data_IF_602576240398
#
_entry.id   IF_602576240398
#
_cell.length_a   1.000
_cell.length_b   1.000
_cell.length_c   1.000
_cell.angle_alpha   90.00
_cell.angle_beta   90.00
_cell.angle_gamma   90.00
#
_symmetry.space_group_name_H-M   'P 1'
#
loop_
_entity.id
_entity.type
_entity.pdbx_description
1 polymer ?
#
# COMPACT_ATOMS: atom_id res chain seq x y z
N UNK A 1 -14.47 18.59 -29.75
CA UNK A 1 -15.26 18.02 -29.24
C UNK A 1 -15.24 16.96 -28.41
N UNK A 2 -14.84 16.99 -26.82
CA UNK A 2 -15.27 15.63 -25.63
C UNK A 2 -15.59 15.00 -25.55
N UNK A 3 -15.95 13.62 -26.01
CA UNK A 3 -16.59 12.33 -25.91
C UNK A 3 -16.57 12.23 -24.59
N UNK A 4 -17.64 12.31 -23.78
CA UNK A 4 -17.81 11.34 -22.57
C UNK A 4 -16.81 10.16 -22.23
N UNK A 5 -16.92 9.18 -23.24
CA UNK A 5 -16.39 7.96 -23.46
C UNK A 5 -14.83 8.11 -23.13
N UNK A 6 -14.78 9.31 -23.58
CA UNK A 6 -13.04 9.26 -24.13
C UNK A 6 -12.60 9.99 -22.29
N UNK A 7 -13.30 10.41 -21.33
CA UNK A 7 -13.62 10.60 -19.99
C UNK A 7 -13.48 9.47 -19.13
N UNK A 8 -14.07 8.60 -19.47
CA UNK A 8 -14.16 7.66 -18.50
C UNK A 8 -13.54 6.49 -19.09
N UNK A 9 -12.20 6.62 -20.11
CA UNK A 9 -11.45 5.60 -20.24
C UNK A 9 -10.15 6.53 -19.85
N UNK A 10 -9.91 7.63 -19.57
CA UNK A 10 -9.00 8.40 -18.95
C UNK A 10 -9.03 7.72 -17.56
N UNK A 11 -10.46 7.90 -16.85
CA UNK A 11 -10.34 8.00 -15.66
C UNK A 11 -10.20 6.42 -14.85
N UNK A 12 -10.56 5.48 -15.71
CA UNK A 12 -10.23 4.32 -16.01
C UNK A 12 -9.00 4.17 -16.11
N UNK A 13 -8.11 4.55 -16.79
CA UNK A 13 -6.76 4.17 -16.61
C UNK A 13 -5.98 4.97 -15.45
N UNK A 14 -6.35 5.94 -14.80
CA UNK A 14 -6.00 6.34 -13.22
C UNK A 14 -6.08 5.34 -12.33
N UNK A 15 -7.32 4.75 -12.33
CA UNK A 15 -7.84 3.94 -11.14
C UNK A 15 -6.81 2.77 -11.31
N UNK A 16 -6.46 2.18 -12.74
CA UNK A 16 -5.66 1.31 -12.61
C UNK A 16 -4.28 1.46 -12.24
N UNK A 17 -3.75 2.55 -12.24
CA UNK A 17 -2.05 3.09 -12.53
C UNK A 17 -2.33 3.19 -10.97
N UNK A 18 -3.02 4.03 -9.73
CA UNK A 18 -3.15 3.83 -8.92
C UNK A 18 -3.30 2.47 -8.04
N UNK A 19 -4.09 1.40 -8.42
CA UNK A 19 -4.37 0.18 -7.64
C UNK A 19 -2.46 -0.56 -8.40
N UNK A 20 -2.25 -0.33 -9.25
CA UNK A 20 -0.47 -0.82 -9.25
C UNK A 20 -0.01 -0.51 -8.39
N UNK A 21 0.20 0.67 -8.54
CA UNK A 21 0.91 1.25 -6.98
C UNK A 21 0.74 0.91 -5.76
N UNK A 22 -0.97 0.91 -5.16
CA UNK A 22 -0.90 -0.09 -4.10
C UNK A 22 -0.60 -1.60 -3.65
N UNK A 23 -0.76 -1.80 -5.10
CA UNK A 23 0.21 -3.73 -5.01
C UNK A 23 1.02 -3.80 -4.97
N UNK A 24 2.25 -2.50 -5.58
CA UNK A 24 4.17 -2.70 -5.21
C UNK A 24 4.02 -2.57 -4.24
N UNK A 25 3.60 -1.44 -3.95
CA UNK A 25 3.67 -1.01 -1.83
C UNK A 25 3.44 -2.41 -1.24
N UNK A 26 2.08 -3.12 -1.09
CA UNK A 26 1.81 -4.40 -0.45
C UNK A 26 2.79 -5.33 -0.63
N UNK A 27 3.41 -5.51 -2.15
CA UNK A 27 4.43 -6.86 -1.77
C UNK A 27 5.70 -6.40 -1.42
N UNK A 28 5.87 -5.33 -1.14
CA UNK A 28 7.15 -4.98 -0.69
C UNK A 28 7.06 -4.75 1.07
N UNK A 29 5.90 -5.06 1.27
CA UNK A 29 5.71 -4.82 2.71
C UNK A 29 5.61 -6.13 3.03
N UNK A 30 4.98 -7.35 2.22
CA UNK A 30 4.79 -8.87 2.60
C UNK A 30 6.36 -9.32 2.80
N UNK A 31 7.12 -8.55 1.55
CA UNK A 31 8.90 -9.24 1.65
C UNK A 31 9.15 -8.90 3.40
N UNK A 32 9.27 -7.42 3.48
CA UNK A 32 9.48 -7.16 4.80
C UNK A 32 8.97 -7.89 5.87
N UNK A 33 8.00 -8.49 6.34
CA UNK A 33 7.26 -9.56 7.48
C UNK A 33 7.72 -10.89 6.78
N UNK A 34 7.85 -11.42 5.21
CA UNK A 34 8.71 -12.67 5.84
C UNK A 34 9.80 -12.44 5.83
N UNK A 35 11.13 -11.04 5.61
CA UNK A 35 12.54 -11.16 5.88
C UNK A 35 12.23 -11.11 7.17
N UNK A 36 11.33 -10.50 8.39
CA UNK A 36 11.24 -10.72 9.97
C UNK A 36 11.03 -12.04 10.52
N UNK A 37 9.63 -12.65 10.14
CA UNK A 37 9.93 -14.00 10.51
C UNK A 37 11.15 -14.78 10.25
N UNK A 38 11.61 -14.22 9.21
CA UNK A 38 12.45 -15.17 9.15
C UNK A 38 13.52 -15.18 9.97
N UNK A 39 13.83 -13.84 10.77
CA UNK A 39 14.76 -13.12 11.81
C UNK A 39 13.95 -13.97 13.39
N UNK A 40 13.03 -14.72 13.24
CA UNK A 40 11.92 -15.37 14.06
C UNK A 40 11.21 -13.69 15.26
N UNK A 41 11.50 -12.48 14.20
CA UNK A 41 10.46 -11.70 15.02
C UNK A 41 8.97 -11.64 14.24
N UNK A 42 8.08 -11.17 15.48
CA UNK A 42 6.44 -11.01 15.22
C UNK A 42 6.03 -9.86 15.13
N UNK A 43 6.93 -8.77 14.58
CA UNK A 43 6.51 -7.64 14.34
C UNK A 43 7.45 -6.97 13.06
N UNK A 44 6.93 -5.62 12.48
CA UNK A 44 7.79 -5.01 11.48
C UNK A 44 7.25 -3.88 10.86
N UNK A 45 8.31 -2.99 10.72
CA UNK A 45 7.86 -1.54 10.56
C UNK A 45 8.40 -1.34 9.35
N UNK A 46 7.73 -0.59 7.99
CA UNK A 46 7.70 -0.06 6.86
C UNK A 46 7.59 1.26 6.88
N UNK A 47 8.40 2.09 6.40
CA UNK A 47 8.58 3.38 5.90
C UNK A 47 7.71 3.22 4.35
N UNK A 48 6.14 3.95 3.90
CA UNK A 48 5.97 4.05 3.19
C UNK A 48 6.55 5.20 2.39
N UNK A 49 6.89 5.20 1.06
CA UNK A 49 7.62 5.98 0.63
C UNK A 49 7.21 7.23 -0.39
N UNK A 50 7.26 8.64 0.19
CA UNK A 50 6.58 9.59 -0.27
C UNK A 50 6.55 9.72 -1.88
N UNK A 51 7.44 9.69 -2.41
CA UNK A 51 7.85 9.82 -3.64
C UNK A 51 8.22 8.09 -4.54
N UNK A 52 7.63 7.78 -5.56
CA UNK A 52 8.29 6.56 -6.33
C UNK A 52 8.17 6.92 -7.67
N UNK A 53 9.32 7.16 -8.09
CA UNK A 53 9.95 7.21 -9.70
C UNK A 53 8.91 7.13 -10.81
N UNK A 54 9.37 8.23 -11.38
CA UNK A 54 7.96 7.89 -12.56
C UNK A 54 6.51 7.54 -12.49
N UNK A 55 6.14 7.56 -11.22
CA UNK A 55 4.81 7.67 -10.73
C UNK A 55 4.26 8.94 -9.90
N UNK A 56 3.01 9.66 -10.57
CA UNK A 56 2.25 11.07 -9.80
C UNK A 56 2.31 10.99 -8.49
N UNK A 57 2.09 12.09 -7.89
CA UNK A 57 1.69 11.83 -6.19
C UNK A 57 0.87 10.98 -6.17
N UNK A 58 1.19 9.79 -4.88
CA UNK A 58 -0.02 8.68 -5.36
C UNK A 58 -0.23 9.33 -4.14
N UNK A 59 -1.79 8.90 -3.89
CA UNK A 59 -2.88 9.21 -2.75
C UNK A 59 -2.17 8.48 -1.76
N UNK A 60 -1.69 8.60 -0.82
CA UNK A 60 -0.82 7.76 0.71
C UNK A 60 -1.76 7.56 1.41
N UNK A 61 -2.84 8.09 2.06
CA UNK A 61 -4.15 7.98 2.79
C UNK A 61 -5.07 6.70 2.38
N UNK A 62 -4.96 6.96 1.25
CA UNK A 62 -5.86 5.64 0.02
C UNK A 62 -5.26 4.38 0.12
N UNK A 63 -3.76 4.57 -0.05
CA UNK A 63 -2.81 3.64 0.15
C UNK A 63 -3.04 2.88 1.67
N UNK A 64 -2.97 3.63 2.37
CA UNK A 64 -2.95 3.12 3.71
C UNK A 64 -4.19 2.39 4.34
N UNK A 65 -5.36 2.97 3.99
CA UNK A 65 -6.52 2.24 4.03
C UNK A 65 -6.65 0.50 3.43
N UNK A 66 -6.00 0.81 2.21
CA UNK A 66 -5.77 -0.30 1.14
C UNK A 66 -5.39 -1.10 1.94
N UNK A 67 -4.10 -1.07 2.20
CA UNK A 67 -2.73 -1.86 3.50
C UNK A 67 -3.28 -2.59 4.65
N UNK A 68 -4.50 -1.47 5.27
CA UNK A 68 -4.87 -1.97 6.75
C UNK A 68 -5.73 -3.01 6.10
N UNK A 69 -6.38 -2.63 5.47
CA UNK A 69 -7.45 -3.66 5.41
C UNK A 69 -7.50 -5.06 4.55
N UNK A 70 -6.44 -4.99 3.83
CA UNK A 70 -5.64 -6.20 3.27
C UNK A 70 -5.20 -7.14 4.30
N UNK A 71 -4.25 -6.74 5.24
CA UNK A 71 -3.66 -6.99 6.47
C UNK A 71 -4.10 -7.51 7.12
N UNK A 72 -5.22 -6.79 7.40
CA UNK A 72 -5.91 -7.01 8.87
C UNK A 72 -7.33 -8.23 8.17
N UNK A 73 -7.83 -8.10 7.11
CA UNK A 73 -8.16 -9.37 6.83
C UNK A 73 -7.57 -10.86 6.39
N UNK A 74 -6.22 -10.36 6.42
CA UNK A 74 -5.18 -11.88 6.63
C UNK A 74 -4.55 -12.13 8.14
N UNK A 75 -5.22 -11.03 9.08
CA UNK A 75 -5.41 -11.67 10.37
C UNK A 75 -4.11 -11.04 11.06
N UNK A 76 -3.12 -9.70 10.44
CA UNK A 76 -2.30 -8.95 10.73
C UNK A 76 -3.10 -7.70 11.37
N UNK A 77 -2.53 -7.60 12.90
CA UNK A 77 -2.38 -6.55 13.88
C UNK A 77 -1.57 -4.91 12.82
N UNK A 78 -2.61 -4.00 12.25
CA UNK A 78 -1.62 -2.98 11.57
C UNK A 78 -2.11 -1.76 11.96
N UNK A 79 -1.49 -0.70 12.53
CA UNK A 79 -1.29 0.60 12.78
C UNK A 79 -0.43 1.28 12.03
N UNK A 80 -0.65 2.78 12.29
CA UNK A 80 -0.18 3.98 11.60
C UNK A 80 0.47 4.53 12.97
N UNK A 81 1.98 4.42 13.73
CA UNK A 81 2.47 5.39 14.69
C UNK A 81 2.75 6.87 13.91
N UNK A 82 3.23 7.24 12.86
CA UNK A 82 3.23 8.12 11.90
C UNK A 82 3.07 8.32 10.81
N UNK A 83 2.96 9.74 10.02
CA UNK A 83 2.25 9.84 9.02
C UNK A 83 2.52 8.74 7.62
N UNK A 84 3.75 8.31 7.51
CA UNK A 84 4.74 7.40 6.47
C UNK A 84 4.76 6.15 7.25
N UNK A 85 4.88 5.67 8.21
CA UNK A 85 4.81 4.69 8.80
C UNK A 85 4.11 3.50 9.16
N UNK A 86 4.02 2.50 8.52
CA UNK A 86 3.02 1.63 8.77
C UNK A 86 3.70 -0.05 9.92
N UNK A 87 2.51 0.06 11.24
CA UNK A 87 3.56 -1.34 11.96
C UNK A 87 2.68 -2.50 11.50
N UNK A 88 3.53 -3.28 11.79
CA UNK A 88 2.76 -4.84 11.31
C UNK A 88 3.31 -5.61 12.09
N UNK A 89 2.26 -6.53 13.13
CA UNK A 89 2.69 -7.50 13.68
C UNK A 89 1.25 -8.57 13.99
N UNK A 90 2.05 -9.62 13.85
CA UNK A 90 1.25 -11.16 14.02
C UNK A 90 2.13 -12.16 15.42
N UNK A 91 1.66 -11.24 16.47
CA UNK A 91 2.04 -11.68 17.30
C UNK A 91 0.67 -12.04 18.11
N UNK A 92 0.46 -13.38 18.65
CA UNK A 92 -0.73 -13.73 19.77
C UNK A 92 -0.42 -13.21 21.22
#
# INVERSE_FOLDING_TARGET
MVKAQDLINEQRERDRHKEKVYKKIYKKVEIKIMHASSMNLYECWYQLPEFLFNIPLYNLQGCKSYLQSKFRNDGFNVYFPEENIIYISWKK
#
